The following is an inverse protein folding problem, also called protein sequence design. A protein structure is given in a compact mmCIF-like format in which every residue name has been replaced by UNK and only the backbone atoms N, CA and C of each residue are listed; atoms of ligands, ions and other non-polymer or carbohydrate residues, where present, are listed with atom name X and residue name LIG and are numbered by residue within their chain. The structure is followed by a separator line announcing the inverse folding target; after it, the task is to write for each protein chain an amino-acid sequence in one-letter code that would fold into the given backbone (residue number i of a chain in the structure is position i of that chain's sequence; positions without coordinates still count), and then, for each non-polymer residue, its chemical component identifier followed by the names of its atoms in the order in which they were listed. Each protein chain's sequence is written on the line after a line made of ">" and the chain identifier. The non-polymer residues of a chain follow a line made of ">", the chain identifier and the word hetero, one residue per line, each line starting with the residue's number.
data_IF_648860647301
#
_entry.id   IF_648860647301
#
_cell.length_a   1.000
_cell.length_b   1.000
_cell.length_c   1.000
_cell.angle_alpha   90.00
_cell.angle_beta   90.00
_cell.angle_gamma   90.00
#
_symmetry.space_group_name_H-M   'P 1'
#
loop_
_entity.id
_entity.type
_entity.pdbx_description
1 polymer ?
#
# COMPACT_ATOMS: atom_id res chain seq x y z
N UNK A 1 9.01 8.51 5.93
CA UNK A 1 10.71 8.05 5.67
C UNK A 1 10.36 8.83 4.26
N UNK A 2 11.89 10.09 4.45
CA UNK A 2 12.29 9.99 3.29
C UNK A 2 13.32 9.36 2.47
N UNK A 3 13.18 9.49 1.31
CA UNK A 3 14.43 8.62 0.01
C UNK A 3 15.92 8.09 0.41
N UNK A 4 15.83 8.76 1.03
CA UNK A 4 17.30 8.70 1.24
C UNK A 4 17.85 7.75 2.34
N UNK A 5 16.69 8.15 3.54
CA UNK A 5 16.40 7.05 4.51
C UNK A 5 16.44 5.38 3.84
N UNK A 6 15.58 5.76 3.36
CA UNK A 6 15.24 4.30 2.57
C UNK A 6 16.35 3.44 2.41
N UNK A 7 17.10 4.31 1.34
CA UNK A 7 18.42 3.07 0.80
C UNK A 7 18.86 2.22 2.03
N UNK A 8 18.98 2.14 3.45
CA UNK A 8 19.91 2.04 4.59
C UNK A 8 18.91 1.05 5.21
N UNK A 9 17.67 1.38 4.76
CA UNK A 9 16.68 0.20 5.83
C UNK A 9 17.11 -1.18 5.15
N UNK A 10 16.73 -2.04 6.05
CA UNK A 10 17.22 -3.83 5.30
C UNK A 10 16.19 -3.92 4.71
N UNK A 11 14.94 -3.74 4.91
CA UNK A 11 13.41 -4.03 4.55
C UNK A 11 13.29 -2.96 3.23
N UNK A 12 14.38 -1.74 1.94
CA UNK A 12 14.57 -1.63 1.09
C UNK A 12 15.10 -1.86 0.26
N UNK A 13 16.39 -2.92 0.81
CA UNK A 13 17.90 -2.70 -0.11
C UNK A 13 17.26 -3.78 -1.61
N UNK A 14 16.44 -4.88 -1.20
CA UNK A 14 15.57 -5.17 -2.31
C UNK A 14 14.46 -4.47 -2.97
N UNK A 15 13.83 -3.69 -2.79
CA UNK A 15 12.96 -3.53 -3.04
C UNK A 15 12.47 -3.31 -4.45
N UNK A 16 11.99 -4.08 -5.29
CA UNK A 16 11.23 -3.62 -6.61
C UNK A 16 9.33 -3.18 -6.64
N UNK A 17 9.04 -2.39 -6.71
CA UNK A 17 7.98 -2.28 -6.70
C UNK A 17 7.09 -3.12 -7.77
N UNK A 18 7.61 -3.94 -8.48
CA UNK A 18 6.89 -4.68 -9.65
C UNK A 18 6.18 -4.39 -11.05
N UNK A 19 5.62 -5.22 -11.67
CA UNK A 19 4.82 -4.88 -12.62
C UNK A 19 3.35 -4.02 -12.64
N UNK A 20 3.04 -2.54 -13.23
CA UNK A 20 2.27 -1.78 -12.68
C UNK A 20 0.64 -2.69 -13.01
N UNK A 21 0.12 -3.02 -11.70
CA UNK A 21 -1.19 -3.03 -11.46
C UNK A 21 -2.01 -1.83 -11.38
N UNK A 22 -3.64 -2.17 -11.25
CA UNK A 22 -4.50 -1.78 -10.58
C UNK A 22 -4.75 -2.05 -9.05
N UNK A 23 -4.12 -3.40 -8.31
CA UNK A 23 -3.97 -3.81 -7.01
C UNK A 23 -2.65 -3.89 -6.67
N UNK A 24 -2.68 -2.94 -5.36
CA UNK A 24 -1.27 -2.95 -4.68
C UNK A 24 -1.16 -3.64 -3.25
N UNK A 25 -0.61 -3.99 -3.16
CA UNK A 25 0.15 -5.56 -2.43
C UNK A 25 0.93 -4.12 -1.18
N UNK A 26 0.57 -3.91 0.53
CA UNK A 26 0.90 -3.70 1.17
C UNK A 26 1.54 -4.51 2.43
N UNK A 27 2.72 -4.07 2.60
CA UNK A 27 3.77 -5.05 3.65
C UNK A 27 3.61 -4.05 5.16
N UNK A 28 3.94 -4.88 5.85
CA UNK A 28 5.04 -4.18 7.48
C UNK A 28 3.93 -3.17 7.97
N UNK A 29 2.72 -3.70 7.92
CA UNK A 29 1.54 -3.06 8.51
C UNK A 29 1.49 -2.87 9.89
N UNK A 30 1.18 -2.34 10.98
CA UNK A 30 1.26 -2.33 12.31
C UNK A 30 -0.16 -2.72 12.75
N UNK A 31 -0.02 -3.74 13.91
CA UNK A 31 -0.83 -4.52 14.16
C UNK A 31 -2.27 -3.62 14.84
N UNK A 32 -2.26 -1.90 14.98
CA UNK A 32 -3.45 -1.58 15.74
C UNK A 32 -3.64 -0.66 14.17
N UNK A 33 -3.40 -0.69 13.16
CA UNK A 33 -4.12 -0.20 11.68
C UNK A 33 -5.23 -1.23 11.46
N UNK A 34 -6.36 -0.39 11.29
CA UNK A 34 -7.71 -1.08 10.78
C UNK A 34 -7.83 -0.89 9.57
N UNK A 35 -9.01 -1.66 8.37
CA UNK A 35 -9.56 -1.35 7.56
C UNK A 35 -9.59 0.06 7.64
N UNK A 36 -10.44 0.60 8.12
CA UNK A 36 -10.83 2.10 7.66
C UNK A 36 -9.73 3.43 7.96
N UNK A 37 -8.75 3.00 8.81
CA UNK A 37 -7.23 3.44 8.52
C UNK A 37 -6.81 3.90 7.39
N UNK A 38 -6.58 2.15 6.66
CA UNK A 38 -5.95 2.35 5.42
C UNK A 38 -6.99 2.69 4.05
N UNK A 39 -8.13 2.43 4.47
CA UNK A 39 -9.04 3.86 3.53
C UNK A 39 -8.79 5.19 3.79
N UNK A 40 -8.78 5.53 4.74
CA UNK A 40 -8.68 7.19 4.91
C UNK A 40 -7.37 7.63 4.39
N UNK A 41 -6.10 6.75 3.85
CA UNK A 41 -5.15 7.29 3.49
C UNK A 41 -5.13 6.61 1.81
N UNK A 42 -5.62 5.93 1.20
CA UNK A 42 -5.70 5.25 0.22
C UNK A 42 -6.69 6.09 -0.60
N UNK A 43 -7.89 6.42 -0.37
CA UNK A 43 -9.02 6.81 -0.71
C UNK A 43 -8.51 8.73 -1.43
N UNK A 44 -7.57 9.17 -0.72
CA UNK A 44 -6.62 10.64 -1.68
C UNK A 44 -6.27 10.41 -2.54
N UNK A 45 -6.83 8.96 -3.56
CA UNK A 45 -5.48 8.82 -4.66
C UNK A 45 -6.27 8.43 -5.69
N UNK A 46 -8.02 8.63 -5.27
CA UNK A 46 -9.07 8.24 -6.27
C UNK A 46 -8.80 9.35 -7.05
N UNK A 47 -8.88 8.62 -8.72
CA UNK A 47 -9.18 10.30 -9.43
C UNK A 47 -10.95 10.67 -9.29
N UNK A 48 -11.04 11.66 -9.87
CA UNK A 48 -12.43 12.28 -9.88
C UNK A 48 -13.60 11.56 -10.47
N UNK A 49 -13.48 10.69 -11.24
CA UNK A 49 -13.87 9.74 -11.72
C UNK A 49 -14.23 8.25 -10.65
N UNK A 50 -13.61 8.38 -10.07
CA UNK A 50 -13.50 7.08 -9.46
C UNK A 50 -14.37 7.45 -7.80
N UNK A 51 -15.03 6.54 -7.53
CA UNK A 51 -16.23 6.63 -6.32
C UNK A 51 -15.64 5.85 -5.26
N UNK A 52 -15.66 6.15 -4.23
CA UNK A 52 -14.91 5.69 -2.65
C UNK A 52 -15.43 4.33 -2.84
N UNK A 53 -16.51 4.25 -2.77
CA UNK A 53 -16.80 2.24 -3.38
C UNK A 53 -16.37 1.23 -3.99
N UNK A 54 -15.45 2.00 -4.94
CA UNK A 54 -15.03 1.45 -5.61
C UNK A 54 -13.25 1.17 -5.20
N UNK A 55 -13.09 1.71 -4.30
CA UNK A 55 -11.70 1.04 -3.21
C UNK A 55 -11.67 -0.06 -2.81
N UNK A 56 -11.38 -1.28 -2.68
CA UNK A 56 -11.40 -2.47 -2.13
C UNK A 56 -10.07 -2.48 -1.58
N UNK A 57 -10.79 -2.86 -0.05
CA UNK A 57 -9.50 -2.73 0.98
C UNK A 57 -9.55 -4.31 1.57
N UNK A 58 -8.68 -5.09 1.13
CA UNK A 58 -8.34 -6.57 2.40
C UNK A 58 -7.30 -6.54 3.28
N UNK A 59 -7.65 -6.04 4.40
CA UNK A 59 -6.74 -5.98 5.38
C UNK A 59 -6.82 -7.65 6.40
N UNK A 60 -5.77 -8.29 6.05
CA UNK A 60 -5.07 -9.44 7.05
C UNK A 60 -4.49 -9.34 8.48
N UNK A 61 -5.56 -9.58 9.19
CA UNK A 61 -5.19 -9.64 10.89
C UNK A 61 -4.84 -10.80 11.65
N UNK A 62 -4.52 -11.85 10.79
CA UNK A 62 -4.36 -12.97 11.56
C UNK A 62 -3.65 -13.77 10.40
N UNK A 63 -3.53 -14.78 10.45
CA UNK A 63 -2.43 -16.11 10.33
C UNK A 63 -1.12 -15.57 9.12
N UNK A 64 -0.90 -16.35 8.23
CA UNK A 64 0.21 -16.47 7.68
C UNK A 64 0.81 -14.77 6.93
N UNK A 65 -0.69 -14.33 6.86
CA UNK A 65 -0.72 -13.10 5.91
C UNK A 65 -0.95 -11.84 7.04
N UNK A 66 -1.14 -11.87 8.12
CA UNK A 66 -0.87 -11.06 9.14
C UNK A 66 -0.13 -9.65 8.89
N UNK A 67 -0.52 -8.32 9.18
CA UNK A 67 0.07 -6.83 8.84
C UNK A 67 0.18 -6.69 7.49
N UNK A 68 -0.65 -7.47 6.33
CA UNK A 68 -0.42 -7.39 5.15
C UNK A 68 -1.97 -6.85 4.54
N UNK A 69 -2.00 -6.48 3.60
CA UNK A 69 -3.41 -5.60 2.47
C UNK A 69 -3.52 -5.56 1.16
N UNK A 70 -4.04 -6.08 1.06
CA UNK A 70 -4.40 -6.20 -0.66
C UNK A 70 -5.18 -4.75 -0.83
N UNK A 71 -5.33 -3.52 -1.72
CA UNK A 71 -6.14 -2.57 -2.36
C UNK A 71 -5.73 -2.40 -3.66
N UNK A 72 -7.19 -2.65 -3.88
CA UNK A 72 -7.93 -2.83 -5.83
C UNK A 72 -8.49 -1.37 -5.97
N UNK A 73 -7.78 -1.08 -6.58
CA UNK A 73 -8.30 0.53 -7.54
C UNK A 73 -9.18 -0.02 -8.96
N UNK A 74 -9.32 1.10 -9.48
CA UNK A 74 -10.14 0.84 -10.61
C UNK A 74 -9.04 1.15 -11.78
N UNK A 75 -8.51 2.31 -11.63
CA UNK A 75 -7.68 2.36 -12.55
C UNK A 75 -6.07 1.81 -11.99
N UNK A 76 -4.84 1.49 -13.39
CA UNK A 76 -3.83 1.42 -12.78
C UNK A 76 -3.04 3.02 -12.25
N UNK A 77 -3.13 4.10 -13.01
CA UNK A 77 -2.84 5.11 -12.71
C UNK A 77 -2.92 5.67 -11.24
N UNK A 78 -4.27 5.46 -10.44
CA UNK A 78 -4.49 6.02 -9.29
C UNK A 78 -3.77 4.77 -8.68
N UNK A 79 -3.26 3.62 -8.46
CA UNK A 79 -2.97 2.99 -7.83
C UNK A 79 -1.05 3.21 -7.77
N UNK A 80 -0.59 3.27 -8.95
CA UNK A 80 0.78 3.90 -9.36
C UNK A 80 0.87 4.95 -8.79
N UNK A 81 0.04 6.04 -8.28
CA UNK A 81 -0.14 7.46 -7.64
C UNK A 81 0.21 7.03 -6.01
N UNK A 82 -0.62 6.08 -5.80
CA UNK A 82 -0.90 5.56 -3.93
C UNK A 82 0.72 5.32 -3.78
N UNK A 83 1.16 4.12 -4.90
CA UNK A 83 2.41 3.15 -4.36
C UNK A 83 3.34 4.35 -4.28
N UNK A 84 3.46 5.35 -5.26
CA UNK A 84 4.58 6.78 -5.24
C UNK A 84 4.88 7.23 -4.00
N UNK A 85 3.91 7.57 -3.67
CA UNK A 85 3.58 8.49 -2.67
C UNK A 85 3.56 7.46 -0.94
N UNK A 86 3.07 6.36 -1.04
CA UNK A 86 2.83 5.90 0.34
C UNK A 86 3.69 5.04 0.89
N UNK A 87 4.44 4.32 -0.20
CA UNK A 87 5.70 3.39 -0.08
C UNK A 87 6.56 4.17 0.82
N UNK A 88 6.84 3.40 1.99
CA UNK A 88 7.87 3.74 2.82
C UNK A 88 6.65 5.20 3.97
N UNK A 89 5.62 5.38 3.78
CA UNK A 89 5.15 5.84 4.95
C UNK A 89 4.86 5.32 6.34
N UNK A 90 5.39 5.92 7.64
CA UNK A 90 5.71 5.50 8.71
C UNK A 90 4.00 5.98 9.37
N UNK A 91 3.92 4.48 9.67
CA UNK A 91 2.33 4.22 10.04
C UNK A 91 2.02 3.31 11.94
N UNK A 92 2.08 4.30 12.72
CA UNK A 92 2.69 3.64 13.76
C UNK A 92 3.68 3.42 13.84
N UNK A 93 4.62 4.13 13.94
CA UNK A 93 6.00 4.02 13.93
C UNK A 93 6.62 2.70 12.95
N UNK A 94 5.66 2.27 12.51
CA UNK A 94 6.36 1.19 11.17
C UNK A 94 6.17 1.64 9.74
N UNK A 95 6.99 1.97 8.64
CA UNK A 95 6.89 1.93 7.38
C UNK A 95 6.19 0.80 6.69
N UNK A 96 5.19 1.52 5.86
CA UNK A 96 4.63 0.66 5.02
C UNK A 96 5.32 0.35 3.91
N UNK A 97 5.40 -0.69 3.05
CA UNK A 97 6.20 -1.25 2.21
C UNK A 97 4.69 -1.30 0.91
N UNK A 98 5.00 -0.72 -0.18
CA UNK A 98 3.78 -0.96 -1.29
C UNK A 98 4.00 -0.92 -2.45
N UNK A 99 3.56 -2.38 -3.25
CA UNK A 99 4.53 -3.11 -4.56
C UNK A 99 2.77 -3.09 -5.22
N UNK A 100 3.20 -3.07 -6.25
CA UNK A 100 1.91 -4.12 -7.22
C UNK A 100 2.14 -5.26 -6.95
N UNK A 101 0.88 -5.73 -6.81
CA UNK A 101 -0.07 -6.74 -6.99
C UNK A 101 0.42 -7.83 -8.09
N UNK A 102 1.38 -9.24 -7.92
CA UNK A 102 1.29 -10.03 -9.39
C UNK A 102 -0.04 -10.23 -10.00
N UNK A 103 -0.13 -9.96 -11.11
CA UNK A 103 -1.24 -10.75 -11.74
C UNK A 103 -0.22 -12.38 -11.92
N UNK A 104 -1.41 -13.41 -11.43
CA UNK A 104 -1.40 -14.74 -12.22
C UNK A 104 -1.61 -14.83 -13.84
#
# INVERSE_FOLDING_TARGET
>A
MPINERKNDPLFINYNPGIPNNILYVKNIHKKVKKQDLFCIFARYLSKEENEEQLKIKLFKFGKMRGQAFITYNSILSAKKALEETNGFIFFSKPIIVLFAKKE
#
